data_IF_576314430432
#
_entry.id   IF_576314430432
#
_cell.length_a   1.000
_cell.length_b   1.000
_cell.length_c   1.000
_cell.angle_alpha   90.00
_cell.angle_beta   90.00
_cell.angle_gamma   90.00
#
_symmetry.space_group_name_H-M   'P 1'
#
loop_
_entity.id
_entity.type
_entity.pdbx_description
1 polymer ?
#
# COMPACT_ATOMS: atom_id res chain seq x y z
N UNK A 1 12.61 -35.84 5.52
CA UNK A 1 12.93 -35.81 3.98
C UNK A 1 10.89 -36.40 4.01
N UNK A 2 10.25 -35.34 4.01
CA UNK A 2 8.75 -36.04 4.01
C UNK A 2 8.33 -35.98 2.52
N UNK A 3 8.13 -36.62 1.93
CA UNK A 3 7.19 -36.51 0.58
C UNK A 3 6.21 -35.53 0.61
N UNK A 4 6.01 -34.30 0.12
CA UNK A 4 4.90 -33.62 -0.33
C UNK A 4 3.92 -34.65 -1.58
N UNK A 5 3.37 -35.33 -1.04
CA UNK A 5 2.02 -35.78 -1.85
C UNK A 5 1.04 -35.07 -2.06
N UNK A 6 0.56 -33.68 -3.39
CA UNK A 6 0.43 -33.39 -3.83
C UNK A 6 -1.82 -33.38 -2.86
N UNK A 7 -1.77 -32.88 -2.04
CA UNK A 7 -3.32 -32.95 -1.54
C UNK A 7 -3.96 -32.28 -2.72
N UNK A 8 -4.39 -32.91 -3.71
CA UNK A 8 -5.86 -32.34 -4.29
C UNK A 8 -7.17 -32.47 -3.77
N UNK A 9 -7.54 -30.93 -3.65
CA UNK A 9 -9.01 -31.24 -3.40
C UNK A 9 -9.75 -32.06 -3.86
N UNK A 10 -10.98 -32.64 -3.25
CA UNK A 10 -12.06 -33.56 -3.58
C UNK A 10 -13.02 -32.78 -4.22
N UNK A 11 -13.09 -33.54 -5.41
CA UNK A 11 -14.39 -32.68 -6.17
C UNK A 11 -15.35 -31.90 -5.27
N UNK A 12 -15.75 -32.35 -3.82
CA UNK A 12 -16.58 -32.30 -3.11
C UNK A 12 -16.29 -31.11 -2.19
N UNK A 13 -14.77 -30.48 -2.41
CA UNK A 13 -14.77 -29.82 -1.38
C UNK A 13 -14.35 -28.18 -2.49
N UNK A 14 -14.47 -28.67 -4.04
CA UNK A 14 -14.48 -28.09 -4.87
C UNK A 14 -15.63 -27.29 -5.73
N UNK A 15 -16.64 -28.12 -5.37
CA UNK A 15 -18.44 -27.96 -5.11
C UNK A 15 -19.12 -27.41 -4.48
N UNK A 16 -18.41 -27.66 -3.19
CA UNK A 16 -18.74 -26.66 -1.77
C UNK A 16 -17.92 -25.01 -1.73
N UNK A 17 -17.36 -24.90 -2.79
CA UNK A 17 -16.93 -23.00 -2.74
C UNK A 17 -17.17 -22.24 -4.46
N UNK A 18 -18.05 -23.13 -5.22
CA UNK A 18 -18.66 -22.65 -6.22
C UNK A 18 -19.82 -21.91 -6.07
N UNK A 19 -19.78 -20.60 -6.53
CA UNK A 19 -21.09 -20.10 -6.86
C UNK A 19 -22.31 -20.84 -7.42
N UNK A 20 -23.17 -21.33 -7.02
CA UNK A 20 -23.95 -21.63 -7.96
C UNK A 20 -25.30 -20.58 -8.33
N UNK A 21 -25.77 -19.95 -9.41
CA UNK A 21 -26.27 -18.83 -10.01
C UNK A 21 -27.34 -19.35 -10.45
N UNK A 22 -28.63 -19.40 -10.59
CA UNK A 22 -29.77 -19.91 -11.69
C UNK A 22 -29.39 -19.46 -12.65
N UNK A 23 -29.76 -20.42 -13.58
CA UNK A 23 -29.54 -20.82 -15.30
C UNK A 23 -29.01 -21.86 -16.04
N UNK A 24 -29.17 -22.04 -16.89
CA UNK A 24 -28.64 -23.69 -17.83
C UNK A 24 -27.11 -23.85 -17.34
N UNK A 25 -27.10 -25.47 -16.99
CA UNK A 25 -25.48 -26.01 -16.64
C UNK A 25 -24.47 -24.95 -17.59
N UNK A 26 -24.02 -23.69 -17.48
CA UNK A 26 -22.93 -23.69 -18.58
C UNK A 26 -21.81 -23.30 -17.05
N UNK A 27 -20.62 -23.35 -17.35
CA UNK A 27 -19.34 -23.33 -16.89
C UNK A 27 -18.53 -21.59 -17.84
N UNK A 28 -18.73 -21.19 -16.33
CA UNK A 28 -17.86 -19.71 -16.85
C UNK A 28 -16.45 -19.16 -15.92
N UNK A 29 -15.56 -18.74 -16.53
CA UNK A 29 -14.52 -18.21 -15.54
C UNK A 29 -14.49 -17.26 -15.49
N UNK A 30 -14.29 -16.70 -13.60
CA UNK A 30 -13.97 -15.03 -13.60
C UNK A 30 -12.56 -15.18 -12.90
N UNK A 31 -12.05 -14.15 -13.53
CA UNK A 31 -10.54 -13.65 -13.33
C UNK A 31 -11.11 -12.46 -11.64
N UNK A 32 -10.62 -13.11 -10.70
CA UNK A 32 -10.40 -12.48 -9.58
C UNK A 32 -8.50 -11.99 -9.54
N UNK A 33 -8.18 -10.60 -9.12
CA UNK A 33 -7.09 -10.10 -9.37
C UNK A 33 -7.46 -9.38 -8.21
N UNK A 34 -6.30 -9.70 -7.18
CA UNK A 34 -6.10 -9.09 -5.87
C UNK A 34 -4.94 -8.58 -5.32
N UNK A 35 -4.53 -7.67 -4.71
CA UNK A 35 -3.22 -7.11 -4.66
C UNK A 35 -3.09 -6.02 -3.47
N UNK A 36 -1.72 -5.87 -3.18
CA UNK A 36 -1.11 -4.68 -2.75
C UNK A 36 -0.12 -3.70 -3.26
N UNK A 37 -0.22 -2.60 -3.06
CA UNK A 37 0.76 -1.70 -3.55
C UNK A 37 0.74 -0.30 -2.45
N UNK A 38 2.81 -0.10 -2.59
CA UNK A 38 2.76 1.42 -1.71
C UNK A 38 2.20 2.58 -2.47
N UNK A 39 1.28 2.93 -1.86
CA UNK A 39 1.19 4.35 -2.21
C UNK A 39 2.39 5.45 -2.07
N UNK A 40 3.10 6.51 -2.84
CA UNK A 40 3.88 7.24 -2.13
C UNK A 40 3.36 8.72 -2.55
N UNK A 41 3.10 9.67 -1.31
CA UNK A 41 2.76 10.94 -1.43
C UNK A 41 4.00 11.74 -1.48
N UNK A 42 4.19 12.52 -1.82
CA UNK A 42 5.42 14.02 -1.33
C UNK A 42 5.09 15.21 -2.11
N UNK A 43 5.80 16.02 -0.57
CA UNK A 43 5.56 17.24 -0.60
C UNK A 43 7.34 17.81 -0.48
N UNK A 44 7.47 19.17 -0.97
CA UNK A 44 9.02 19.60 -0.71
C UNK A 44 8.80 21.24 0.07
N UNK A 45 9.37 21.23 0.91
CA UNK A 45 9.11 22.30 1.78
C UNK A 45 10.84 22.92 2.34
N UNK A 46 10.46 23.95 2.52
CA UNK A 46 12.34 24.92 2.65
C UNK A 46 12.52 25.38 4.18
N UNK A 47 12.95 24.33 5.00
CA UNK A 47 13.63 24.31 6.25
C UNK A 47 15.23 24.80 6.32
N UNK A 48 14.94 24.91 7.46
CA UNK A 48 16.44 25.36 8.32
C UNK A 48 16.68 24.53 9.59
N UNK A 49 18.13 23.41 9.02
CA UNK A 49 18.23 22.41 10.02
C UNK A 49 19.55 23.06 10.56
N UNK A 50 20.20 22.37 11.53
CA UNK A 50 21.39 22.13 12.06
C UNK A 50 22.44 21.78 11.01
N UNK A 51 23.57 22.10 11.19
CA UNK A 51 24.97 21.42 10.12
C UNK A 51 25.10 20.28 10.57
N UNK A 52 25.07 19.23 11.48
CA UNK A 52 25.37 18.28 11.56
C UNK A 52 23.69 17.26 11.14
N UNK A 53 23.00 18.38 11.02
CA UNK A 53 21.03 17.29 10.62
C UNK A 53 21.77 17.61 8.85
N UNK A 54 22.30 18.70 8.66
CA UNK A 54 22.42 18.88 7.10
C UNK A 54 23.53 17.89 6.46
N UNK A 55 25.07 17.55 6.95
CA UNK A 55 25.37 16.40 7.11
C UNK A 55 25.04 14.86 6.93
N UNK A 56 24.43 14.72 8.09
CA UNK A 56 23.19 13.43 8.17
C UNK A 56 22.69 13.35 6.82
N UNK A 57 21.51 14.86 6.28
CA UNK A 57 20.85 14.38 5.28
C UNK A 57 21.47 14.24 3.91
N UNK A 58 22.97 14.76 4.18
CA UNK A 58 23.52 14.20 2.35
C UNK A 58 24.02 12.98 2.50
N UNK A 59 23.66 11.77 3.48
CA UNK A 59 24.15 10.71 3.09
C UNK A 59 22.29 9.88 3.02
N UNK A 60 21.51 10.06 3.77
CA UNK A 60 20.40 9.48 3.96
C UNK A 60 19.87 10.05 2.75
N UNK A 61 19.36 8.26 2.49
CA UNK A 61 18.40 7.87 1.06
C UNK A 61 17.12 7.56 1.40
N UNK A 62 16.26 7.94 0.50
CA UNK A 62 14.69 7.64 0.36
C UNK A 62 14.53 6.09 0.70
N UNK A 63 14.14 5.29 1.63
CA UNK A 63 13.57 3.96 2.08
C UNK A 63 13.73 3.23 0.49
N UNK A 64 13.83 2.03 0.56
CA UNK A 64 13.46 1.44 -0.47
C UNK A 64 11.65 0.91 -0.40
N UNK A 65 10.47 1.13 -1.26
CA UNK A 65 9.23 0.85 -0.87
C UNK A 65 9.47 -0.94 -0.46
N UNK A 66 8.49 -1.04 0.39
CA UNK A 66 8.36 -2.50 1.18
C UNK A 66 6.74 -3.12 0.97
N UNK A 67 6.21 -3.74 0.26
CA UNK A 67 4.90 -4.18 0.46
C UNK A 67 4.69 -5.36 1.34
N UNK A 68 5.77 -5.31 2.25
CA UNK A 68 5.19 -6.13 3.49
C UNK A 68 5.29 -5.35 4.95
N UNK A 69 5.79 -3.87 4.57
CA UNK A 69 5.69 -3.02 5.55
C UNK A 69 4.53 -2.66 5.88
N UNK A 70 3.94 -2.48 7.13
CA UNK A 70 2.27 -2.10 6.70
C UNK A 70 2.90 -0.64 7.52
N UNK A 71 3.93 -0.41 8.07
CA UNK A 71 3.79 1.18 9.08
C UNK A 71 4.11 1.88 8.09
N UNK A 72 3.20 2.55 7.42
CA UNK A 72 3.49 4.21 6.74
C UNK A 72 4.83 5.13 6.86
N UNK A 73 5.61 4.24 6.09
CA UNK A 73 6.93 4.80 6.50
C UNK A 73 7.10 6.65 5.74
N UNK A 74 7.34 7.16 6.94
CA UNK A 74 7.88 9.08 6.65
C UNK A 74 9.04 8.80 6.51
N UNK A 75 9.43 9.47 5.04
CA UNK A 75 11.06 10.08 5.26
C UNK A 75 11.09 11.41 5.02
N UNK A 76 12.24 11.65 4.82
CA UNK A 76 12.66 13.04 4.15
C UNK A 76 14.24 12.94 3.77
N UNK A 77 14.17 13.56 2.48
CA UNK A 77 15.88 13.40 1.93
C UNK A 77 15.86 15.12 1.67
N UNK A 78 16.92 15.12 1.15
CA UNK A 78 17.43 16.65 0.63
C UNK A 78 17.41 15.87 -0.96
N UNK A 79 16.59 17.26 -1.08
CA UNK A 79 16.85 17.75 -3.11
C UNK A 79 18.03 18.21 -3.26
N UNK A 80 18.33 17.42 -4.42
CA UNK A 80 19.66 17.68 -5.30
C UNK A 80 19.91 18.99 -5.17
N UNK A 81 19.23 20.22 -5.72
CA UNK A 81 19.33 21.55 -5.56
C UNK A 81 20.37 22.35 -4.57
N UNK A 82 19.69 21.29 -3.24
CA UNK A 82 20.02 21.94 -1.72
C UNK A 82 21.14 21.35 -1.10
N UNK A 83 21.88 19.94 -1.99
CA UNK A 83 23.15 19.80 -1.37
C UNK A 83 24.35 20.86 -1.42
N UNK A 84 24.05 21.92 -2.48
CA UNK A 84 25.17 23.16 -2.33
C UNK A 84 24.87 23.91 -1.05
N UNK A 85 23.94 23.80 -0.38
CA UNK A 85 23.70 24.64 0.04
C UNK A 85 24.59 25.37 1.60
N UNK A 86 25.08 26.85 1.94
CA UNK A 86 26.03 27.43 2.25
C UNK A 86 25.22 27.76 4.21
N UNK A 87 26.17 27.46 5.15
CA UNK A 87 25.91 27.93 6.16
C UNK A 87 25.73 29.38 6.36
N UNK A 88 24.51 29.61 7.60
CA UNK A 88 23.95 30.90 7.80
C UNK A 88 23.80 31.11 8.87
N UNK A 89 23.73 32.60 9.64
CA UNK A 89 23.02 32.38 10.96
C UNK A 89 21.72 32.17 11.06
N UNK A 90 21.70 30.91 12.10
CA UNK A 90 20.35 30.55 12.54
C UNK A 90 19.30 31.85 12.84
N UNK A 91 18.18 31.78 12.27
CA UNK A 91 17.30 32.92 11.71
C UNK A 91 16.34 32.62 13.43
N UNK A 92 16.26 31.73 14.35
CA UNK A 92 15.66 31.27 15.33
C UNK A 92 16.60 32.46 16.41
N UNK A 93 17.66 31.83 16.61
CA UNK A 93 18.48 32.37 17.40
C UNK A 93 18.84 34.03 17.28
N UNK A 94 18.61 34.47 16.14
CA UNK A 94 18.55 35.92 15.86
C UNK A 94 17.55 36.53 16.31
N UNK A 95 16.35 36.45 16.28
CA UNK A 95 15.34 36.50 16.66
C UNK A 95 14.69 36.66 18.12
N UNK A 96 15.40 35.76 19.05
CA UNK A 96 15.11 35.02 20.21
C UNK A 96 16.50 34.78 21.26
N UNK A 97 17.63 36.04 21.08
CA UNK A 97 18.85 35.40 21.83
C UNK A 97 18.30 35.28 23.47
N UNK A 98 17.16 35.42 24.17
CA UNK A 98 16.75 35.81 25.42
C UNK A 98 16.03 34.70 26.04
N UNK A 99 15.31 34.00 25.38
CA UNK A 99 14.25 32.71 25.10
C UNK A 99 15.07 31.27 25.87
N UNK A 100 16.54 31.59 25.51
CA UNK A 100 17.55 30.56 25.58
C UNK A 100 18.67 30.93 27.20
N UNK A 101 18.39 31.98 27.79
CA UNK A 101 19.50 32.16 28.81
C UNK A 101 19.05 31.41 29.90
N UNK A 102 20.17 30.47 30.36
CA UNK A 102 19.93 30.21 31.71
C UNK A 102 19.27 30.87 32.95
N UNK A 103 17.85 30.79 33.72
CA UNK A 103 18.24 31.35 34.65
C UNK A 103 18.94 31.48 35.66
N UNK A 104 18.74 30.01 36.27
CA UNK A 104 19.98 30.06 37.05
C UNK A 104 21.18 30.45 37.27
N UNK A 105 21.95 31.09 35.68
CA UNK A 105 23.10 32.07 35.93
C UNK A 105 23.06 33.20 34.78
N UNK A 106 21.68 33.92 35.04
CA UNK A 106 21.48 34.57 33.94
C UNK A 106 21.80 34.71 32.76
N UNK A 107 22.34 34.01 31.95
CA UNK A 107 22.77 33.50 30.42
C UNK A 107 24.80 33.45 30.46
N UNK A 108 24.92 33.70 32.03
CA UNK A 108 26.88 34.27 31.69
C UNK A 108 27.72 32.43 31.65
N UNK A 109 27.05 31.57 32.16
CA UNK A 109 27.67 29.81 32.40
C UNK A 109 27.77 29.89 33.40
N UNK A 110 27.90 30.62 34.30
CA UNK A 110 29.05 30.54 35.29
C UNK A 110 27.92 30.91 36.99
N UNK A 111 28.16 30.30 37.97
CA UNK A 111 27.51 30.63 39.37
C UNK A 111 28.84 30.81 40.09
N UNK A 112 27.94 31.86 41.03
CA UNK A 112 29.67 32.35 42.33
C UNK A 112 29.07 31.39 42.88
N UNK A 113 30.19 30.27 43.08
CA UNK A 113 30.35 29.04 44.72
C UNK A 113 30.79 29.89 45.11
N UNK A 114 30.14 29.69 47.00
CA UNK A 114 30.52 30.23 47.84
C UNK A 114 32.11 30.19 48.15
N UNK A 115 32.84 31.40 48.33
CA UNK A 115 34.23 32.05 48.66
C UNK A 115 34.95 32.44 47.09
N UNK A 116 34.42 33.22 46.25
CA UNK A 116 34.46 34.41 44.93
C UNK A 116 34.73 33.40 43.98
N UNK A 117 35.13 31.63 44.01
CA UNK A 117 35.28 30.84 42.35
C UNK A 117 33.90 31.19 41.75
N UNK A 118 34.21 31.43 40.89
CA UNK A 118 32.96 30.97 39.70
C UNK A 118 32.91 29.54 39.01
N UNK A 119 32.39 29.10 39.31
CA UNK A 119 32.05 27.32 38.66
C UNK A 119 30.87 27.61 37.72
N UNK A 120 31.07 26.54 36.70
CA UNK A 120 30.33 26.52 35.13
C UNK A 120 29.01 25.97 36.06
N UNK A 121 28.16 26.76 35.28
CA UNK A 121 26.63 26.31 35.65
C UNK A 121 26.17 24.56 34.92
N UNK A 122 25.61 24.23 36.09
CA UNK A 122 25.15 22.69 35.85
C UNK A 122 23.82 22.50 35.04
N UNK A 123 23.02 23.68 35.11
CA UNK A 123 21.56 23.85 34.29
C UNK A 123 21.78 24.38 32.82
N UNK A 124 23.06 24.68 32.53
CA UNK A 124 23.30 25.12 31.22
C UNK A 124 24.38 24.83 30.37
N UNK A 125 24.47 25.14 29.24
CA UNK A 125 25.80 24.73 28.21
C UNK A 125 25.91 26.40 28.13
N UNK A 126 27.03 27.28 28.81
CA UNK A 126 27.49 28.47 28.58
C UNK A 126 26.55 29.42 28.38
N UNK A 127 25.41 29.10 29.46
CA UNK A 127 24.45 30.43 29.78
C UNK A 127 23.38 30.15 29.34
N UNK A 128 23.33 28.99 28.51
CA UNK A 128 21.91 28.30 27.72
C UNK A 128 21.44 26.81 27.97
N UNK A 129 20.14 27.60 28.57
CA UNK A 129 19.59 26.30 29.44
C UNK A 129 18.47 26.04 28.17
N UNK A 130 18.16 25.93 27.26
CA UNK A 130 17.57 24.64 26.38
C UNK A 130 18.91 24.98 25.07
N UNK A 131 19.63 24.77 24.37
CA UNK A 131 19.56 24.64 22.78
C UNK A 131 18.34 24.70 21.98
N UNK A 132 18.43 25.86 21.32
CA UNK A 132 17.29 26.15 20.10
C UNK A 132 17.58 24.91 19.08
N UNK A 133 15.89 24.35 18.77
CA UNK A 133 16.03 23.25 18.19
C UNK A 133 16.61 23.17 16.85
N UNK A 134 16.64 24.36 16.02
CA UNK A 134 17.25 24.30 14.46
C UNK A 134 18.62 24.25 14.26
N UNK A 135 19.24 24.71 15.35
CA UNK A 135 21.08 25.24 15.39
C UNK A 135 21.63 24.53 16.53
N UNK A 136 20.70 23.66 17.37
CA UNK A 136 21.56 22.62 18.63
C UNK A 136 22.53 23.68 19.35
N UNK A 137 22.19 25.13 19.65
CA UNK A 137 22.99 25.84 20.16
C UNK A 137 24.57 26.38 19.53
N UNK A 138 24.21 25.82 18.28
CA UNK A 138 25.54 26.40 17.24
C UNK A 138 25.49 27.93 17.08
N UNK A 139 24.40 28.77 17.28
CA UNK A 139 23.71 29.57 16.41
C UNK A 139 24.10 29.94 14.70
N UNK A 140 24.14 28.68 14.07
CA UNK A 140 24.80 28.49 12.78
C UNK A 140 23.59 27.11 12.28
N UNK A 141 23.26 27.81 10.99
CA UNK A 141 22.19 26.66 10.11
C UNK A 141 22.50 26.69 9.01
N UNK A 142 21.77 25.55 7.97
CA UNK A 142 21.82 25.81 6.75
C UNK A 142 20.58 25.08 6.76
N UNK A 143 20.06 26.41 5.31
CA UNK A 143 18.41 26.56 4.83
C UNK A 143 18.57 25.61 3.59
N UNK A 144 17.89 24.88 3.62
CA UNK A 144 17.91 23.49 2.53
C UNK A 144 16.28 23.33 2.20
N UNK A 145 16.23 22.89 0.97
CA UNK A 145 14.89 22.30 0.72
C UNK A 145 15.10 20.55 0.82
N UNK A 146 14.08 20.48 1.76
CA UNK A 146 13.75 18.65 2.42
C UNK A 146 12.39 18.43 1.16
N UNK A 147 12.37 16.73 0.73
CA UNK A 147 11.57 16.03 0.08
C UNK A 147 11.43 15.37 1.39
N UNK A 148 10.16 15.30 1.59
CA UNK A 148 9.10 14.51 2.42
C UNK A 148 8.48 13.67 1.60
N UNK A 149 8.13 12.20 2.48
CA UNK A 149 7.25 11.34 1.57
C UNK A 149 6.88 10.72 2.21
N UNK A 150 5.40 9.89 2.69
CA UNK A 150 4.81 9.27 3.12
C UNK A 150 4.34 8.13 2.59
N UNK A 151 4.84 6.75 2.72
CA UNK A 151 4.37 5.86 1.90
C UNK A 151 3.21 5.02 2.62
N UNK A 152 1.97 4.48 2.09
CA UNK A 152 0.59 3.84 2.51
C UNK A 152 0.24 2.30 1.78
N UNK A 153 0.12 1.66 2.40
CA UNK A 153 -0.01 0.08 1.63
C UNK A 153 -1.86 0.44 1.36
N UNK A 154 -2.03 -0.13 0.25
CA UNK A 154 -3.19 -0.11 -0.34
C UNK A 154 -3.36 -1.37 -1.19
N UNK A 155 -4.51 -1.83 -0.81
CA UNK A 155 -4.90 -3.09 -0.61
C UNK A 155 -6.56 -3.26 -2.35
N UNK A 156 -6.20 -3.81 -2.85
CA UNK A 156 -6.92 -3.47 -4.49
C UNK A 156 -7.26 -5.02 -4.68
N UNK A 157 -8.94 -5.11 -4.89
CA UNK A 157 -9.39 -6.39 -5.13
C UNK A 157 -10.38 -6.14 -6.32
N UNK A 158 -10.13 -6.76 -7.19
CA UNK A 158 -11.23 -6.61 -8.73
C UNK A 158 -11.59 -7.90 -9.53
N UNK A 159 -13.14 -7.97 -10.07
CA UNK A 159 -13.45 -9.23 -10.33
C UNK A 159 -13.38 -8.97 -12.07
N UNK A 160 -13.15 -9.39 -12.49
CA UNK A 160 -13.13 -9.64 -14.01
C UNK A 160 -14.18 -10.72 -14.68
N UNK A 161 -15.53 -10.71 -14.98
CA UNK A 161 -16.32 -11.61 -15.34
C UNK A 161 -16.18 -11.56 -16.91
N UNK A 162 -16.32 -12.32 -17.73
CA UNK A 162 -16.84 -12.91 -19.10
C UNK A 162 -18.25 -12.03 -18.83
N UNK A 163 -18.18 -11.71 -20.63
CA UNK A 163 -19.38 -11.28 -21.16
C UNK A 163 -20.38 -12.02 -20.45
N UNK A 164 -21.32 -11.85 -19.33
CA UNK A 164 -22.53 -12.62 -18.81
C UNK A 164 -23.61 -11.19 -18.81
N UNK A 165 -24.99 -12.06 -19.23
CA UNK A 165 -26.43 -11.27 -18.69
C UNK A 165 -26.37 -10.49 -17.40
N UNK A 166 -27.07 -8.82 -17.98
CA UNK A 166 -26.71 -7.79 -17.13
C UNK A 166 -27.16 -8.26 -15.59
N UNK A 167 -28.39 -9.30 -15.30
CA UNK A 167 -28.62 -10.01 -14.39
C UNK A 167 -27.60 -10.92 -13.40
N UNK A 168 -27.02 -10.90 -13.86
CA UNK A 168 -25.73 -12.34 -13.21
C UNK A 168 -24.74 -11.62 -13.02
N UNK A 169 -24.62 -10.34 -13.27
CA UNK A 169 -23.11 -9.67 -13.02
C UNK A 169 -22.89 -8.96 -11.55
N UNK A 170 -24.21 -8.23 -10.88
CA UNK A 170 -24.13 -7.72 -9.64
C UNK A 170 -24.21 -9.26 -8.64
N UNK A 171 -24.72 -10.30 -8.91
CA UNK A 171 -24.63 -10.77 -7.86
C UNK A 171 -23.05 -11.57 -7.62
N UNK A 172 -22.57 -11.95 -8.81
CA UNK A 172 -21.50 -12.63 -8.37
C UNK A 172 -20.46 -11.57 -8.30
N UNK A 173 -20.48 -10.38 -8.59
CA UNK A 173 -19.53 -9.23 -8.06
C UNK A 173 -19.70 -9.13 -6.59
N UNK A 174 -20.81 -9.10 -5.68
CA UNK A 174 -21.42 -9.18 -4.73
C UNK A 174 -20.70 -10.57 -3.59
N UNK A 175 -20.94 -11.71 -4.40
CA UNK A 175 -20.71 -12.97 -3.70
C UNK A 175 -19.02 -13.01 -3.57
N UNK A 176 -18.19 -12.73 -4.78
CA UNK A 176 -17.06 -12.75 -4.71
C UNK A 176 -16.13 -11.43 -3.78
N UNK A 177 -17.04 -10.07 -3.77
CA UNK A 177 -16.27 -9.32 -2.50
C UNK A 177 -17.13 -9.97 -0.76
N UNK A 178 -17.63 -10.48 -0.99
CA UNK A 178 -17.99 -11.05 0.44
C UNK A 178 -17.43 -12.11 0.82
N UNK A 179 -16.04 -12.71 -0.31
CA UNK A 179 -14.82 -13.54 0.27
C UNK A 179 -13.95 -12.87 0.78
N UNK A 180 -13.13 -13.42 2.50
CA UNK A 180 -11.70 -12.76 2.66
C UNK A 180 -10.53 -13.18 2.07
N UNK A 181 -11.01 -14.48 1.55
CA UNK A 181 -9.42 -14.78 1.05
C UNK A 181 -9.90 -16.04 -0.28
N UNK A 182 -8.95 -16.56 -1.16
CA UNK A 182 -9.09 -17.19 -2.44
C UNK A 182 -8.02 -18.27 -1.99
N UNK A 183 -8.30 -19.27 -2.35
CA UNK A 183 -7.24 -20.64 -2.30
C UNK A 183 -6.22 -20.63 -3.31
N UNK A 184 -4.78 -20.84 -2.99
CA UNK A 184 -3.79 -21.15 -4.38
C UNK A 184 -3.92 -21.75 -4.95
N UNK A 185 -5.00 -22.63 -4.90
CA UNK A 185 -4.76 -23.51 -5.89
C UNK A 185 -5.43 -22.81 -7.28
N UNK A 186 -6.62 -22.13 -6.78
CA UNK A 186 -7.02 -21.07 -8.10
C UNK A 186 -6.11 -20.30 -8.82
N UNK A 187 -4.77 -19.47 -8.32
CA UNK A 187 -3.85 -19.35 -8.80
C UNK A 187 -3.28 -19.10 -10.22
N UNK A 188 -3.36 -18.48 -10.86
CA UNK A 188 -2.74 -17.90 -12.18
C UNK A 188 -1.42 -17.11 -12.21
N UNK A 189 -0.74 -17.11 -13.50
CA UNK A 189 0.05 -16.42 -13.59
C UNK A 189 -0.45 -15.57 -14.87
N UNK A 190 -0.26 -14.38 -15.01
CA UNK A 190 -0.91 -13.25 -16.03
C UNK A 190 -0.40 -13.36 -17.16
N UNK A 191 1.42 -13.82 -16.70
CA UNK A 191 2.53 -13.28 -17.89
C UNK A 191 2.47 -14.03 -18.82
N UNK A 192 1.85 -15.62 -18.70
CA UNK A 192 1.81 -16.73 -19.40
C UNK A 192 0.53 -16.03 -20.64
N UNK A 193 1.16 -16.44 -21.79
CA UNK A 193 -0.09 -16.98 -22.76
C UNK A 193 -0.57 -17.91 -22.03
N UNK A 194 -2.23 -17.82 -21.75
CA UNK A 194 -2.99 -18.97 -21.51
C UNK A 194 -2.90 -20.28 -22.19
N UNK A 195 -2.19 -20.70 -23.14
CA UNK A 195 -1.77 -21.40 -24.15
C UNK A 195 -1.64 -23.27 -23.87
N UNK A 196 -1.85 -23.31 -22.44
CA UNK A 196 -0.52 -24.13 -21.50
C UNK A 196 -1.19 -24.53 -19.97
N UNK A 197 -2.01 -23.17 -19.93
CA UNK A 197 -2.39 -23.40 -17.96
C UNK A 197 -3.96 -23.08 -17.92
N UNK A 198 -4.86 -24.18 -18.65
CA UNK A 198 -6.10 -24.67 -18.35
C UNK A 198 -6.52 -24.28 -16.55
N UNK A 199 -7.28 -23.41 -16.66
CA UNK A 199 -8.15 -22.96 -15.17
C UNK A 199 -9.17 -24.68 -15.27
N UNK A 200 -8.85 -25.50 -15.88
CA UNK A 200 -9.51 -26.75 -15.67
C UNK A 200 -8.48 -27.95 -16.12
N UNK A 201 -7.50 -27.36 -15.85
CA UNK A 201 -6.14 -28.82 -15.70
C UNK A 201 -5.91 -29.69 -17.09
N UNK A 202 -6.47 -28.84 -18.56
CA UNK A 202 -6.29 -29.89 -19.34
C UNK A 202 -7.16 -29.60 -20.39
N UNK A 203 -8.24 -29.09 -20.93
CA UNK A 203 -9.33 -28.48 -21.81
C UNK A 203 -8.50 -27.20 -22.34
N UNK A 204 -8.31 -27.10 -23.72
CA UNK A 204 -7.89 -26.23 -24.67
C UNK A 204 -8.43 -24.65 -24.88
N UNK A 205 -7.96 -23.81 -23.56
CA UNK A 205 -8.04 -22.38 -23.49
C UNK A 205 -8.87 -21.68 -24.75
N UNK A 206 -9.50 -22.50 -25.70
CA UNK A 206 -9.96 -21.50 -27.03
C UNK A 206 -11.55 -22.41 -26.85
N UNK A 207 -11.42 -22.64 -25.93
CA UNK A 207 -13.15 -23.20 -25.31
C UNK A 207 -13.99 -22.07 -25.09
N UNK A 208 -14.92 -21.63 -26.54
CA UNK A 208 -15.90 -20.82 -26.40
C UNK A 208 -16.98 -21.28 -26.03
N UNK A 209 -17.56 -20.91 -24.73
CA UNK A 209 -18.70 -21.33 -24.15
C UNK A 209 -19.99 -20.34 -24.83
N UNK A 210 -20.64 -20.54 -25.91
CA UNK A 210 -21.33 -20.12 -26.58
C UNK A 210 -21.08 -18.74 -26.42
N UNK A 211 -20.71 -18.52 -27.57
CA UNK A 211 -19.86 -17.02 -27.68
C UNK A 211 -18.72 -16.34 -26.50
N UNK A 212 -18.83 -16.68 -25.63
CA UNK A 212 -18.60 -16.44 -24.27
C UNK A 212 -17.11 -17.08 -23.96
N UNK A 213 -15.66 -15.80 -24.24
CA UNK A 213 -14.31 -15.85 -24.48
C UNK A 213 -13.59 -15.51 -23.21
N UNK A 214 -13.10 -16.87 -21.99
CA UNK A 214 -12.36 -16.82 -20.59
C UNK A 214 -11.31 -15.40 -21.65
N UNK A 215 -10.50 -15.08 -22.33
CA UNK A 215 -9.79 -14.59 -22.66
C UNK A 215 -9.89 -13.28 -22.64
N UNK A 216 -11.30 -12.83 -22.80
CA UNK A 216 -11.90 -11.60 -22.89
C UNK A 216 -11.29 -10.81 -21.22
N UNK A 217 -11.72 -11.88 -20.12
CA UNK A 217 -11.99 -11.55 -18.78
C UNK A 217 -10.17 -11.31 -18.19
N UNK A 218 -9.53 -12.75 -19.41
CA UNK A 218 -8.35 -12.52 -18.72
C UNK A 218 -7.34 -11.06 -19.04
N UNK A 219 -7.90 -10.98 -20.49
CA UNK A 219 -7.73 -9.59 -21.47
C UNK A 219 -7.77 -8.28 -20.58
N UNK A 220 -8.86 -8.21 -19.63
CA UNK A 220 -9.27 -7.15 -18.85
C UNK A 220 -8.35 -7.06 -18.02
N UNK A 221 -8.48 -8.62 -17.32
CA UNK A 221 -7.61 -8.60 -15.82
C UNK A 221 -5.88 -8.33 -15.95
N UNK A 222 -5.55 -8.70 -16.94
CA UNK A 222 -3.65 -8.26 -17.50
C UNK A 222 -3.80 -6.52 -17.43
N UNK A 223 -5.08 -6.21 -18.19
CA UNK A 223 -4.76 -4.83 -18.60
C UNK A 223 -5.11 -3.85 -17.55
N UNK A 224 -5.68 -4.05 -16.62
CA UNK A 224 -5.67 -4.04 -14.86
C UNK A 224 -4.63 -3.72 -14.12
N UNK A 225 -4.15 -5.19 -14.28
CA UNK A 225 -2.37 -4.92 -13.50
C UNK A 225 -1.86 -3.92 -14.07
N UNK A 226 -1.50 -4.19 -15.08
CA UNK A 226 -0.35 -3.04 -16.05
C UNK A 226 -1.04 -1.50 -15.54
N UNK A 227 -2.17 -1.27 -16.01
CA UNK A 227 -2.65 0.17 -15.40
C UNK A 227 -2.16 0.56 -14.41
N UNK A 228 -2.00 -0.75 -12.80
CA UNK A 228 -1.85 -0.18 -11.04
C UNK A 228 -0.76 0.17 -11.50
N UNK A 229 0.37 -1.09 -11.83
CA UNK A 229 1.52 -0.76 -11.99
C UNK A 229 1.99 0.77 -12.31
N UNK A 230 1.16 1.26 -13.40
CA UNK A 230 1.89 2.43 -14.25
C UNK A 230 0.86 4.06 -13.82
N UNK A 231 0.32 3.51 -12.14
CA UNK A 231 0.04 4.47 -11.94
C UNK A 231 0.88 5.16 -11.35
N UNK A 232 1.15 6.55 -11.05
CA UNK A 232 2.23 7.43 -10.92
C UNK A 232 2.18 7.67 -8.86
N UNK A 233 1.42 7.18 -8.61
CA UNK A 233 1.54 7.22 -7.32
C UNK A 233 1.66 5.55 -6.47
N UNK A 234 1.77 5.31 -7.05
CA UNK A 234 2.69 3.38 -6.79
C UNK A 234 3.98 3.16 -7.47
N UNK A 235 4.78 2.87 -6.08
CA UNK A 235 6.43 2.82 -6.23
C UNK A 235 6.42 1.52 -6.07
N UNK A 236 5.43 0.86 -5.71
CA UNK A 236 5.90 -0.78 -5.40
C UNK A 236 4.60 -1.15 -5.55
N UNK A 237 4.22 -2.35 -6.64
CA UNK A 237 2.70 -3.35 -6.84
C UNK A 237 3.51 -4.63 -6.75
N UNK A 238 2.51 -5.56 -5.73
CA UNK A 238 2.35 -6.89 -6.13
C UNK A 238 1.25 -7.68 -6.10
N UNK A 239 0.82 -8.34 -6.96
CA UNK A 239 -0.71 -8.40 -8.05
C UNK A 239 -0.90 -10.24 -8.15
N UNK A 240 -1.39 -10.90 -7.54
CA UNK A 240 -2.05 -11.93 -7.62
C UNK A 240 -3.10 -12.39 -8.79
N UNK A 241 -3.33 -12.99 -9.50
CA UNK A 241 -4.29 -13.48 -10.04
C UNK A 241 -4.72 -14.90 -9.49
N UNK A 242 -6.31 -15.17 -9.99
CA UNK A 242 -7.16 -16.20 -9.41
C UNK A 242 -8.08 -16.72 -10.43
N UNK A 243 -8.32 -17.81 -11.27
CA UNK A 243 -9.31 -18.13 -11.82
C UNK A 243 -10.30 -19.15 -11.12
N UNK A 244 -11.91 -18.31 -10.96
CA UNK A 244 -12.41 -19.18 -10.19
C UNK A 244 -13.54 -19.42 -11.35
N UNK A 245 -13.61 -20.58 -11.07
CA UNK A 245 -15.23 -21.36 -12.05
C UNK A 245 -16.20 -20.70 -11.51
N UNK A 246 -17.19 -20.96 -12.17
CA UNK A 246 -18.29 -20.32 -12.16
C UNK A 246 -19.68 -21.58 -12.90
N UNK A 247 -20.05 -21.57 -11.91
CA UNK A 247 -21.43 -22.92 -12.61
C UNK A 247 -22.75 -21.82 -12.66
N UNK A 248 -23.22 -21.71 -14.01
CA UNK A 248 -24.44 -21.20 -13.86
C UNK A 248 -25.40 -22.57 -14.02
N UNK A 249 -26.42 -22.90 -13.21
CA UNK A 249 -27.41 -23.95 -13.10
C UNK A 249 -29.15 -23.61 -13.40
N UNK A 250 -29.76 -24.38 -14.36
CA UNK A 250 -30.70 -24.33 -15.06
C UNK A 250 -31.86 -24.69 -14.02
N UNK A 251 -32.82 -23.56 -14.09
CA UNK A 251 -33.92 -24.01 -12.99
C UNK A 251 -34.95 -22.79 -13.25
N UNK A 252 -35.85 -23.27 -13.11
CA UNK A 252 -37.54 -22.38 -12.98
C UNK A 252 -37.27 -20.91 -11.97
N UNK A 253 -37.96 -20.03 -12.54
CA UNK A 253 -37.42 -18.28 -11.73
C UNK A 253 -37.85 -18.61 -10.09
N UNK A 254 -38.80 -19.53 -9.39
CA UNK A 254 -38.47 -19.95 -8.18
C UNK A 254 -37.30 -20.04 -7.54
N UNK A 255 -35.99 -20.30 -8.32
CA UNK A 255 -34.94 -20.48 -7.53
C UNK A 255 -33.85 -19.46 -7.34
N UNK A 256 -34.15 -18.60 -8.28
CA UNK A 256 -33.83 -17.03 -7.96
C UNK A 256 -34.46 -16.24 -6.84
N UNK A 257 -35.36 -16.85 -6.00
CA UNK A 257 -36.02 -16.59 -4.68
C UNK A 257 -34.98 -17.11 -3.69
N UNK A 258 -34.27 -18.23 -4.17
CA UNK A 258 -33.89 -19.21 -2.71
C UNK A 258 -32.00 -18.57 -2.65
N UNK A 259 -31.66 -18.45 -3.67
CA UNK A 259 -30.29 -17.67 -3.56
C UNK A 259 -30.40 -16.34 -3.39
N UNK A 260 -31.69 -15.68 -3.62
CA UNK A 260 -31.96 -14.05 -2.56
C UNK A 260 -31.72 -14.47 -1.37
N UNK A 261 -32.49 -15.27 -1.08
CA UNK A 261 -32.74 -15.65 0.76
C UNK A 261 -31.05 -16.23 1.52
N UNK A 262 -30.63 -16.61 0.14
CA UNK A 262 -29.28 -17.15 1.10
C UNK A 262 -27.93 -16.10 1.02
N UNK A 263 -28.11 -15.09 0.03
CA UNK A 263 -27.69 -13.79 -0.17
C UNK A 263 -28.02 -12.82 0.59
N UNK A 264 -29.74 -12.72 1.65
CA UNK A 264 -29.75 -11.79 1.89
C UNK A 264 -30.64 -10.54 1.02
N UNK A 265 -30.48 -10.44 0.31
CA UNK A 265 -31.06 -9.32 -0.50
C UNK A 265 -32.55 -9.39 -0.76
N UNK A 266 -33.15 -8.83 0.53
CA UNK A 266 -34.79 -8.84 0.34
C UNK A 266 -34.93 -7.28 0.01
N UNK A 267 -34.93 -7.14 -1.34
CA UNK A 267 -35.50 -5.99 -2.07
C UNK A 267 -36.67 -6.50 -2.47
N UNK A 268 -37.92 -5.59 -1.59
CA UNK A 268 -39.51 -5.59 -2.38
C UNK A 268 -39.26 -4.54 -3.30
N UNK A 269 -39.12 -4.66 -4.11
CA UNK A 269 -39.48 -3.44 -4.97
C UNK A 269 -40.91 -3.39 -5.54
N UNK A 270 -41.56 -1.84 -5.71
CA UNK A 270 -43.21 -1.57 -5.71
C UNK A 270 -43.03 -2.13 -7.38
#
# INVERSE_FOLDING_TARGET
MSSFEDVIPSPAEVDAVLPVVAGRSDHVVAILVTGRGVERTSWSDEVEVSEDDFERLLTEKAPAPDVNDLNGAKFRTLEPASRSATTQRCSECQFRPENNRCLRCGGTGRVTAHGDESAPCSACTNGIAHPCSVCKGTRRSVRVKLLFGEDRLRHFAHIFLPELPFGLREPLTRFFKARSSVPDVLSIDLRDDFAGADAYRGRRSKAEVRGHRADAALGLAKNYVERVKRLPTFVAVEAAAFAWPVVLRGEDESACAAVKDELGVTHRLP
#
